data_IF_091029073997
#
_entry.id   IF_091029073997
#
_cell.length_a   1.000
_cell.length_b   1.000
_cell.length_c   1.000
_cell.angle_alpha   90.00
_cell.angle_beta   90.00
_cell.angle_gamma   90.00
#
_symmetry.space_group_name_H-M   'P 1'
#
loop_
_entity.id
_entity.type
_entity.pdbx_description
1 polymer ?
#
# COMPACT_ATOMS: atom_id res chain seq x y z
N UNK A 1 8.15 -1.79 -27.73
CA UNK A 1 6.52 -2.00 -26.15
C UNK A 1 5.73 -1.64 -26.09
N UNK A 2 4.17 -2.14 -26.15
CA UNK A 2 3.57 -1.33 -26.10
C UNK A 2 3.25 -1.56 -24.62
N UNK A 3 2.56 -1.02 -23.84
CA UNK A 3 2.27 -0.82 -22.72
C UNK A 3 0.74 -0.77 -22.64
N UNK A 4 -0.16 -2.29 -22.20
CA UNK A 4 -1.15 -2.73 -22.09
C UNK A 4 -1.74 -1.96 -20.78
N UNK A 5 -2.55 -0.87 -20.68
CA UNK A 5 -3.28 -0.62 -19.76
C UNK A 5 -4.25 -1.42 -19.49
N UNK A 6 -4.91 -2.18 -18.64
CA UNK A 6 -5.99 -2.95 -18.56
C UNK A 6 -6.84 -1.83 -17.58
N UNK A 7 -7.80 -1.12 -18.81
CA UNK A 7 -8.62 -0.95 -17.82
C UNK A 7 -9.92 -1.60 -17.08
N UNK A 8 -9.67 -1.55 -15.56
CA UNK A 8 -10.50 -2.58 -14.83
C UNK A 8 -12.02 -1.44 -14.56
N UNK A 9 -13.02 -1.67 -15.86
CA UNK A 9 -14.28 -0.97 -15.87
C UNK A 9 -14.97 -1.43 -14.53
N UNK A 10 -14.96 -0.62 -13.68
CA UNK A 10 -16.00 -0.21 -12.72
C UNK A 10 -17.25 0.61 -13.05
N UNK A 11 -17.82 0.21 -13.12
CA UNK A 11 -19.20 0.50 -13.60
C UNK A 11 -20.39 1.10 -12.94
N UNK A 12 -19.88 2.39 -12.52
CA UNK A 12 -20.52 3.82 -11.77
C UNK A 12 -21.63 4.73 -12.92
N UNK A 13 -22.96 3.75 -12.48
CA UNK A 13 -24.25 4.88 -12.98
C UNK A 13 -24.18 5.93 -12.30
N UNK A 14 -23.64 6.98 -12.65
CA UNK A 14 -24.09 8.43 -12.12
C UNK A 14 -24.94 9.31 -13.38
N UNK A 15 -26.12 10.17 -13.20
CA UNK A 15 -27.14 10.39 -14.01
C UNK A 15 -26.52 11.89 -13.62
N UNK A 16 -26.49 12.42 -14.74
CA UNK A 16 -26.96 14.11 -14.75
C UNK A 16 -25.69 14.97 -14.67
N UNK A 17 -25.19 15.64 -15.19
CA UNK A 17 -25.81 17.07 -16.09
C UNK A 17 -24.99 18.19 -16.44
N UNK A 18 -24.78 18.62 -17.47
CA UNK A 18 -24.39 19.21 -19.23
C UNK A 18 -23.78 20.30 -18.22
N UNK A 19 -22.52 20.79 -19.10
CA UNK A 19 -21.79 21.90 -18.83
C UNK A 19 -20.87 22.12 -19.85
N UNK A 20 -20.39 22.74 -21.12
CA UNK A 20 -19.11 22.87 -21.85
C UNK A 20 -19.39 24.11 -21.93
N UNK A 21 -18.26 25.00 -22.19
CA UNK A 21 -17.44 24.78 -22.97
C UNK A 21 -15.72 24.84 -23.20
N UNK A 22 -15.26 24.46 -24.22
CA UNK A 22 -14.26 25.01 -25.23
C UNK A 22 -13.09 25.90 -24.65
N UNK A 23 -11.95 25.02 -25.17
CA UNK A 23 -10.59 25.86 -25.44
C UNK A 23 -9.57 25.34 -26.22
N UNK A 24 -9.14 25.38 -27.20
CA UNK A 24 -8.26 24.89 -27.88
C UNK A 24 -6.92 25.38 -27.39
N UNK A 25 -5.81 24.60 -27.51
CA UNK A 25 -4.17 25.20 -27.82
C UNK A 25 -3.55 24.36 -28.57
N UNK A 26 -3.14 24.16 -29.96
CA UNK A 26 -2.39 23.32 -30.32
C UNK A 26 -1.02 24.19 -30.24
N UNK A 27 0.13 23.57 -30.15
CA UNK A 27 1.64 23.73 -30.12
C UNK A 27 2.25 22.57 -30.33
N UNK A 28 2.64 22.71 -31.81
CA UNK A 28 3.83 21.42 -32.52
C UNK A 28 5.24 21.90 -31.91
N UNK A 29 5.88 20.60 -31.25
CA UNK A 29 7.09 20.17 -31.51
C UNK A 29 7.50 18.97 -31.71
N UNK A 30 8.81 19.30 -32.82
CA UNK A 30 9.34 18.05 -33.73
C UNK A 30 10.10 17.38 -32.43
N UNK A 31 10.78 16.27 -32.96
CA UNK A 31 11.72 15.81 -32.19
C UNK A 31 12.78 15.82 -32.61
N UNK A 32 13.98 15.96 -31.99
CA UNK A 32 15.34 15.93 -32.45
C UNK A 32 16.14 14.75 -31.91
N UNK A 33 16.39 13.74 -32.62
CA UNK A 33 16.77 12.46 -32.35
C UNK A 33 18.37 12.79 -31.48
N UNK A 34 19.05 12.87 -30.48
CA UNK A 34 20.88 12.63 -30.14
C UNK A 34 20.44 11.25 -29.60
N UNK A 35 21.65 10.49 -29.85
CA UNK A 35 21.54 9.05 -29.46
C UNK A 35 22.76 9.54 -28.09
N UNK A 36 22.26 8.83 -27.22
CA UNK A 36 23.07 8.98 -26.03
C UNK A 36 23.39 7.35 -25.54
N UNK A 37 24.53 6.66 -25.31
CA UNK A 37 25.28 5.70 -24.81
C UNK A 37 24.54 5.17 -23.16
N UNK A 38 24.34 4.24 -23.17
CA UNK A 38 24.11 3.55 -21.46
C UNK A 38 25.00 4.25 -20.34
N UNK A 39 24.57 5.23 -19.91
CA UNK A 39 25.47 5.04 -18.63
C UNK A 39 25.06 4.46 -17.61
N UNK A 40 25.56 3.82 -16.62
CA UNK A 40 25.33 3.00 -15.69
C UNK A 40 24.50 3.78 -14.27
N UNK A 41 23.33 3.59 -14.26
CA UNK A 41 22.34 3.87 -13.32
C UNK A 41 23.09 3.55 -12.15
N UNK A 42 23.53 4.75 -11.21
CA UNK A 42 23.38 4.80 -9.92
C UNK A 42 22.64 4.49 -9.71
N UNK A 43 21.91 3.56 -8.30
CA UNK A 43 21.21 3.15 -7.71
C UNK A 43 20.80 4.72 -6.72
N UNK A 44 19.65 5.24 -6.89
CA UNK A 44 19.82 6.61 -5.90
C UNK A 44 19.87 5.98 -4.72
N UNK A 45 20.50 6.49 -3.65
CA UNK A 45 20.91 6.53 -2.12
C UNK A 45 20.07 7.44 -1.90
N UNK A 46 18.51 7.24 -1.30
CA UNK A 46 18.09 8.05 -0.30
C UNK A 46 18.80 8.91 0.91
N UNK A 47 19.07 9.80 0.52
CA UNK A 47 19.95 10.38 1.52
C UNK A 47 19.01 10.43 3.21
N UNK A 48 19.19 9.08 4.14
CA UNK A 48 18.99 9.46 5.63
C UNK A 48 18.97 10.80 6.05
N UNK A 49 18.26 11.53 5.82
CA UNK A 49 18.15 13.22 6.43
C UNK A 49 17.61 12.88 8.03
N UNK A 50 18.59 12.42 8.64
CA UNK A 50 18.01 12.07 10.00
C UNK A 50 18.67 13.29 10.81
N UNK A 51 18.03 14.39 10.27
CA UNK A 51 18.11 15.50 11.35
C UNK A 51 17.70 15.02 12.65
N UNK A 52 18.55 14.51 13.31
CA UNK A 52 18.25 14.89 15.15
C UNK A 52 17.82 15.69 15.38
N UNK A 53 17.12 16.51 15.57
CA UNK A 53 16.67 17.53 16.51
C UNK A 53 17.15 17.21 17.72
N UNK A 54 18.45 17.85 17.93
CA UNK A 54 19.09 17.86 19.26
C UNK A 54 17.74 19.25 20.14
N UNK A 55 16.89 18.76 20.58
CA UNK A 55 16.30 19.71 21.61
C UNK A 55 16.95 20.20 22.29
N UNK A 56 17.77 21.10 22.34
CA UNK A 56 18.23 22.16 23.62
C UNK A 56 17.14 22.11 24.50
N UNK A 57 17.17 21.54 25.40
CA UNK A 57 15.92 22.08 26.84
C UNK A 57 16.38 23.01 27.61
N UNK A 58 16.36 24.60 26.40
CA UNK A 58 15.85 25.67 27.21
C UNK A 58 14.81 25.28 27.98
N UNK A 59 15.29 25.53 29.17
CA UNK A 59 14.82 25.43 30.66
C UNK A 59 13.19 26.07 30.61
N UNK A 60 11.92 26.17 29.59
CA UNK A 60 11.00 27.15 29.54
C UNK A 60 10.14 25.98 30.96
N UNK A 61 9.56 27.13 31.25
CA UNK A 61 8.74 26.29 32.44
C UNK A 61 7.40 25.95 31.81
N UNK A 62 7.17 24.68 31.88
CA UNK A 62 7.04 23.43 31.21
C UNK A 62 5.54 23.95 32.19
N UNK A 63 4.38 24.66 31.54
CA UNK A 63 2.78 24.23 31.85
C UNK A 63 2.59 23.25 32.36
N UNK A 64 2.06 23.11 33.24
CA UNK A 64 0.89 21.76 34.03
C UNK A 64 0.99 21.07 33.26
N UNK A 65 1.72 20.01 32.54
CA UNK A 65 1.11 19.34 31.94
C UNK A 65 -0.06 17.58 32.89
N UNK A 66 -1.01 17.26 32.11
CA UNK A 66 -1.64 16.12 32.94
C UNK A 66 -0.17 14.72 32.45
N UNK A 67 0.19 15.17 31.17
CA UNK A 67 1.13 13.48 31.25
C UNK A 67 2.49 14.10 30.19
N UNK A 68 3.14 13.42 30.08
CA UNK A 68 4.70 13.34 29.24
C UNK A 68 4.63 11.97 28.53
N UNK A 69 5.07 12.39 27.41
CA UNK A 69 4.89 11.26 26.54
C UNK A 69 6.48 11.37 26.55
N UNK A 70 7.04 9.82 26.48
CA UNK A 70 8.40 9.43 26.52
C UNK A 70 8.71 7.95 26.05
N UNK A 71 9.86 7.73 26.17
CA UNK A 71 10.41 6.04 26.05
C UNK A 71 9.87 5.50 24.43
N UNK A 72 10.03 6.49 23.65
CA UNK A 72 9.18 5.51 22.23
C UNK A 72 10.41 4.74 22.21
N UNK A 73 10.05 3.52 21.32
CA UNK A 73 10.57 2.47 20.84
C UNK A 73 10.05 1.69 19.80
N UNK A 74 10.81 2.04 18.33
CA UNK A 74 10.35 1.21 17.52
C UNK A 74 10.96 -0.23 16.79
N UNK A 75 10.17 -1.23 16.61
CA UNK A 75 10.43 -2.43 15.84
C UNK A 75 10.10 -2.42 14.24
N UNK A 76 10.17 -3.32 13.94
CA UNK A 76 9.41 -3.88 12.15
C UNK A 76 10.05 -4.93 11.75
N UNK A 77 9.07 -5.51 11.04
CA UNK A 77 9.64 -6.63 10.32
C UNK A 77 8.82 -6.49 8.61
N UNK A 78 9.73 -7.59 7.82
CA UNK A 78 8.84 -7.35 6.24
C UNK A 78 8.98 -8.78 6.23
N UNK A 79 7.29 -8.97 5.76
CA UNK A 79 7.51 -10.22 5.03
C UNK A 79 7.56 -10.48 3.72
N UNK A 80 8.16 -10.91 2.50
CA UNK A 80 8.55 -10.82 1.94
C UNK A 80 8.45 -12.10 1.02
N UNK A 81 7.90 -12.48 -0.53
CA UNK A 81 7.91 -13.60 -1.35
C UNK A 81 9.40 -13.90 -1.29
N UNK A 82 9.70 -14.82 -1.27
CA UNK A 82 11.15 -15.70 -1.44
C UNK A 82 11.76 -16.08 -2.64
N UNK A 83 10.90 -15.93 -3.39
CA UNK A 83 11.16 -16.43 -5.09
C UNK A 83 11.05 -15.45 -5.88
N UNK A 84 12.18 -15.71 -7.36
CA UNK A 84 12.35 -14.61 -8.67
C UNK A 84 10.98 -13.94 -9.12
N UNK A 85 10.35 -15.28 -9.06
CA UNK A 85 8.71 -15.05 -10.37
C UNK A 85 7.70 -16.05 -9.55
N UNK A 86 6.95 -15.21 -9.97
CA UNK A 86 5.49 -15.59 -9.66
C UNK A 86 4.62 -15.53 -10.84
N UNK A 87 3.66 -16.57 -11.17
CA UNK A 87 2.76 -16.44 -12.35
C UNK A 87 1.68 -16.85 -11.51
N UNK A 88 0.59 -15.90 -11.78
CA UNK A 88 -0.44 -15.96 -11.13
C UNK A 88 -1.95 -15.71 -11.97
N UNK A 89 -2.91 -16.13 -11.59
CA UNK A 89 -3.98 -15.84 -12.87
C UNK A 89 -4.36 -14.27 -12.46
N UNK A 90 -4.48 -13.32 -13.42
CA UNK A 90 -5.23 -11.84 -13.28
C UNK A 90 -6.54 -11.85 -13.84
N UNK A 91 -6.97 -13.02 -14.34
CA UNK A 91 -8.77 -12.68 -14.80
C UNK A 91 -9.01 -14.11 -15.04
N UNK A 92 -10.46 -14.17 -14.95
CA UNK A 92 -11.67 -15.62 -15.44
C UNK A 92 -12.42 -15.15 -16.11
N UNK A 93 -12.78 -15.35 -17.51
CA UNK A 93 -14.03 -15.18 -17.97
C UNK A 93 -14.62 -16.38 -18.44
N UNK A 94 -15.72 -16.08 -18.95
CA UNK A 94 -16.37 -17.03 -19.50
C UNK A 94 -16.51 -16.97 -21.19
N UNK A 95 -16.31 -17.74 -22.40
CA UNK A 95 -16.38 -17.60 -23.69
C UNK A 95 -16.61 -16.32 -24.31
N UNK A 96 -18.18 -15.70 -23.94
CA UNK A 96 -19.13 -15.33 -24.65
C UNK A 96 -18.65 -14.07 -23.73
N UNK A 97 -18.24 -14.04 -23.01
CA UNK A 97 -17.43 -12.33 -22.07
C UNK A 97 -16.27 -12.14 -22.65
N UNK A 98 -15.58 -13.26 -23.44
CA UNK A 98 -14.12 -13.04 -24.05
C UNK A 98 -14.67 -12.15 -25.58
N UNK A 99 -15.52 -12.91 -26.13
CA UNK A 99 -16.23 -12.58 -27.67
C UNK A 99 -16.88 -11.37 -27.26
N UNK A 100 -17.84 -10.62 -26.21
CA UNK A 100 -17.71 -9.81 -26.18
C UNK A 100 -17.07 -8.29 -25.99
N UNK A 101 -15.60 -8.83 -25.67
CA UNK A 101 -14.87 -7.75 -25.67
C UNK A 101 -13.89 -7.60 -26.63
N UNK A 102 -13.97 -8.50 -26.80
CA UNK A 102 -13.27 -8.46 -28.83
C UNK A 102 -14.10 -7.57 -29.29
N UNK A 103 -15.79 -8.11 -29.51
CA UNK A 103 -16.33 -6.98 -30.22
C UNK A 103 -16.38 -5.77 -30.04
N UNK A 104 -16.12 -5.17 -28.70
CA UNK A 104 -16.10 -3.90 -27.88
C UNK A 104 -14.58 -3.22 -28.53
N UNK A 105 -13.89 -3.45 -28.13
CA UNK A 105 -12.69 -3.42 -28.31
C UNK A 105 -11.83 -3.26 -29.64
N UNK A 106 -12.67 -4.12 -30.59
CA UNK A 106 -12.54 -3.75 -32.05
C UNK A 106 -11.06 -4.59 -31.98
N UNK A 107 -10.14 -5.20 -30.70
CA UNK A 107 -9.28 -6.31 -31.05
C UNK A 107 -9.34 -7.74 -30.63
N UNK A 108 -8.61 -8.36 -31.80
CA UNK A 108 -8.66 -10.03 -31.84
C UNK A 108 -7.56 -10.32 -30.61
N UNK A 109 -8.62 -10.89 -29.40
CA UNK A 109 -7.87 -11.59 -28.27
C UNK A 109 -6.99 -13.12 -28.45
N UNK A 110 -6.14 -13.27 -28.40
CA UNK A 110 -5.11 -14.58 -28.39
C UNK A 110 -5.43 -15.90 -27.44
N UNK A 111 -6.43 -16.54 -27.76
CA UNK A 111 -6.71 -17.49 -27.04
C UNK A 111 -6.21 -18.96 -27.48
N UNK A 112 -5.33 -19.27 -26.44
CA UNK A 112 -4.40 -20.54 -26.32
C UNK A 112 -4.88 -21.91 -25.55
N UNK A 113 -5.12 -23.04 -26.20
CA UNK A 113 -5.24 -24.00 -25.32
C UNK A 113 -3.98 -24.38 -24.58
N UNK A 114 -3.95 -24.68 -23.18
CA UNK A 114 -2.73 -25.59 -22.50
C UNK A 114 -1.94 -26.65 -22.92
N UNK A 115 -2.85 -27.30 -23.96
CA UNK A 115 -2.32 -28.57 -24.43
C UNK A 115 -1.55 -28.04 -26.14
N UNK A 116 -1.57 -26.88 -26.58
CA UNK A 116 -1.41 -26.43 -27.61
C UNK A 116 0.10 -25.74 -27.19
N UNK A 117 0.70 -25.61 -25.60
CA UNK A 117 2.16 -25.37 -25.72
C UNK A 117 2.83 -26.24 -25.06
N UNK A 118 3.80 -26.07 -26.71
CA UNK A 118 5.04 -27.15 -26.93
C UNK A 118 5.80 -27.18 -25.88
N UNK A 119 6.11 -26.44 -25.09
CA UNK A 119 7.21 -26.57 -24.16
C UNK A 119 6.53 -27.28 -22.80
N UNK A 120 7.15 -28.23 -22.60
CA UNK A 120 6.72 -29.15 -21.45
C UNK A 120 6.24 -28.12 -20.20
N UNK A 121 7.97 -27.63 -19.99
CA UNK A 121 7.88 -26.73 -18.34
C UNK A 121 7.25 -25.30 -18.40
N UNK A 122 6.97 -24.82 -19.70
CA UNK A 122 6.13 -23.64 -19.63
C UNK A 122 4.70 -24.05 -19.49
N UNK A 123 4.04 -25.23 -20.12
CA UNK A 123 3.03 -26.21 -19.80
C UNK A 123 2.32 -26.32 -17.91
N UNK A 124 3.41 -26.84 -17.50
CA UNK A 124 3.45 -27.42 -16.41
C UNK A 124 3.47 -25.84 -15.72
N UNK A 125 4.17 -24.95 -16.01
CA UNK A 125 4.07 -23.73 -14.98
C UNK A 125 3.00 -22.82 -15.15
N UNK A 126 1.86 -22.62 -16.16
CA UNK A 126 0.54 -22.32 -16.13
C UNK A 126 0.25 -22.99 -16.03
N UNK A 127 -0.33 -24.42 -16.05
CA UNK A 127 -1.23 -25.54 -15.78
C UNK A 127 -1.26 -25.68 -13.92
N UNK A 128 0.36 -25.26 -13.37
CA UNK A 128 0.02 -25.16 -11.91
C UNK A 128 -0.37 -23.92 -11.53
N UNK A 129 -0.54 -22.46 -11.98
CA UNK A 129 -0.89 -21.13 -11.44
C UNK A 129 -2.14 -21.64 -11.70
N UNK A 130 -2.90 -21.89 -12.91
CA UNK A 130 -4.04 -21.63 -12.60
C UNK A 130 -4.78 -22.98 -11.91
N UNK A 131 -4.15 -24.05 -11.83
CA UNK A 131 -4.85 -25.15 -10.55
C UNK A 131 -4.84 -24.70 -9.17
N UNK A 132 -3.43 -23.95 -9.02
CA UNK A 132 -3.13 -23.60 -7.76
C UNK A 132 -3.31 -22.74 -7.15
N UNK A 133 -3.66 -21.60 -7.82
CA UNK A 133 -3.65 -20.24 -7.89
C UNK A 133 -2.54 -19.39 -8.20
N UNK A 134 -1.47 -19.91 -7.97
CA UNK A 134 -0.19 -19.48 -8.41
C UNK A 134 1.01 -20.46 -8.48
N UNK A 135 2.16 -19.81 -9.41
CA UNK A 135 2.74 -20.91 -10.07
C UNK A 135 4.35 -20.27 -9.19
N UNK A 136 5.43 -20.94 -8.20
CA UNK A 136 6.43 -19.74 -8.21
C UNK A 136 7.84 -20.40 -8.36
N UNK A 137 8.82 -19.92 -8.61
CA UNK A 137 9.94 -20.66 -8.48
C UNK A 137 11.07 -19.55 -8.59
N UNK A 138 12.18 -20.47 -8.88
CA UNK A 138 13.62 -18.87 -8.75
C UNK A 138 14.57 -19.44 -10.12
N UNK A 139 14.13 -20.10 -10.78
CA UNK A 139 14.52 -20.34 -12.56
C UNK A 139 13.19 -19.77 -13.60
N UNK A 140 13.39 -19.11 -14.64
CA UNK A 140 12.10 -18.94 -15.72
C UNK A 140 12.35 -19.74 -16.23
N UNK A 141 11.51 -21.31 -16.70
CA UNK A 141 11.22 -21.63 -17.72
C UNK A 141 11.77 -20.57 -19.32
N UNK A 142 12.70 -20.85 -20.53
CA UNK A 142 12.73 -20.99 -21.97
C UNK A 142 11.25 -20.28 -22.42
N UNK A 143 11.15 -19.29 -22.78
CA UNK A 143 9.95 -19.07 -23.21
C UNK A 143 8.72 -18.91 -22.45
N UNK A 144 8.78 -18.83 -21.22
CA UNK A 144 7.67 -18.41 -20.50
C UNK A 144 7.21 -17.00 -20.82
N UNK A 145 7.70 -16.29 -20.57
CA UNK A 145 7.78 -14.60 -20.92
C UNK A 145 7.10 -14.30 -21.82
N UNK A 146 7.55 -14.84 -23.10
CA UNK A 146 6.96 -14.66 -24.60
C UNK A 146 5.90 -15.24 -24.64
N UNK A 147 5.61 -16.40 -23.95
CA UNK A 147 4.24 -17.41 -24.31
C UNK A 147 3.07 -16.41 -23.33
N UNK A 148 3.78 -15.75 -22.04
CA UNK A 148 2.24 -14.78 -21.50
C UNK A 148 2.44 -13.43 -22.37
N UNK A 149 3.33 -12.97 -22.82
CA UNK A 149 3.63 -11.90 -23.40
C UNK A 149 2.46 -11.93 -24.40
N UNK A 150 2.32 -12.84 -25.18
CA UNK A 150 1.92 -12.98 -26.75
C UNK A 150 -0.03 -13.82 -26.47
N UNK A 151 -0.02 -14.71 -25.26
CA UNK A 151 -1.38 -15.10 -24.95
C UNK A 151 -2.41 -14.57 -24.27
N UNK A 152 -3.10 -13.71 -24.62
CA UNK A 152 -4.46 -13.48 -23.54
C UNK A 152 -5.00 -13.82 -22.83
N UNK A 153 -5.38 -15.14 -23.22
CA UNK A 153 -5.99 -16.25 -22.57
C UNK A 153 -5.65 -17.76 -22.56
N UNK A 154 -5.41 -18.19 -21.75
CA UNK A 154 -5.86 -19.62 -21.48
C UNK A 154 -6.67 -20.58 -21.04
N UNK A 155 -6.78 -21.80 -22.16
CA UNK A 155 -8.07 -22.73 -21.95
C UNK A 155 -7.60 -24.10 -21.72
N UNK A 156 -8.65 -24.81 -21.65
CA UNK A 156 -8.65 -26.41 -21.21
C UNK A 156 -7.88 -26.56 -19.77
N UNK A 157 -8.05 -25.76 -18.98
CA UNK A 157 -7.94 -26.08 -17.59
C UNK A 157 -8.59 -26.88 -16.71
N UNK A 158 -10.47 -26.68 -17.15
CA UNK A 158 -11.55 -27.65 -16.37
C UNK A 158 -12.50 -27.89 -17.46
N UNK A 159 -12.85 -29.26 -17.27
CA UNK A 159 -14.27 -29.25 -17.67
C UNK A 159 -15.57 -28.98 -17.20
N UNK A 160 -15.26 -28.35 -15.44
CA UNK A 160 -16.32 -28.41 -14.67
C UNK A 160 -16.52 -26.34 -14.81
N UNK A 161 -15.87 -25.64 -14.97
CA UNK A 161 -15.65 -24.37 -14.39
C UNK A 161 -16.49 -23.18 -16.03
N UNK A 162 -17.16 -22.49 -15.01
CA UNK A 162 -18.38 -21.57 -15.38
C UNK A 162 -17.06 -20.74 -15.85
N UNK A 163 -15.79 -20.53 -15.53
CA UNK A 163 -14.88 -19.83 -16.35
C UNK A 163 -14.07 -20.36 -17.25
N UNK A 164 -14.06 -20.45 -18.03
CA UNK A 164 -13.32 -21.29 -19.20
C UNK A 164 -12.23 -20.47 -20.41
N UNK A 165 -11.57 -19.77 -19.54
CA UNK A 165 -10.54 -17.95 -19.82
C UNK A 165 -9.81 -17.84 -18.98
N UNK A 166 -8.51 -18.01 -18.58
CA UNK A 166 -7.99 -17.60 -17.71
C UNK A 166 -6.43 -16.67 -18.29
N UNK A 167 -6.63 -15.26 -18.00
CA UNK A 167 -5.61 -14.58 -18.22
C UNK A 167 -4.56 -14.92 -17.13
N UNK A 168 -3.19 -14.72 -17.56
CA UNK A 168 -2.32 -14.64 -16.71
C UNK A 168 -0.85 -13.40 -16.40
N UNK A 169 -0.56 -13.33 -15.16
CA UNK A 169 0.11 -12.37 -15.17
C UNK A 169 1.60 -13.27 -14.60
N UNK A 170 2.75 -12.85 -15.35
CA UNK A 170 4.29 -13.28 -14.75
C UNK A 170 4.83 -11.75 -14.09
N UNK A 171 5.34 -12.26 -12.63
CA UNK A 171 6.09 -11.31 -12.27
C UNK A 171 7.13 -11.83 -12.07
N UNK A 172 8.10 -10.67 -11.65
CA UNK A 172 9.88 -10.81 -11.63
C UNK A 172 10.02 -10.19 -10.52
N UNK A 173 10.11 -10.51 -9.41
CA UNK A 173 10.49 -9.95 -7.98
C UNK A 173 11.97 -10.15 -7.84
N UNK A 174 12.11 -8.99 -6.87
CA UNK A 174 13.49 -8.94 -6.36
C UNK A 174 13.53 -9.26 -4.59
N UNK A 175 13.90 -11.08 -3.99
CA UNK A 175 13.88 -11.32 -2.48
C UNK A 175 15.11 -10.80 -2.27
N UNK A 176 16.30 -11.29 -3.28
CA UNK A 176 17.38 -10.41 -2.59
C UNK A 176 17.64 -8.91 -2.45
N UNK A 177 17.02 -8.26 -2.55
CA UNK A 177 17.03 -6.33 -2.33
C UNK A 177 17.15 -6.39 -1.02
N UNK A 178 16.83 -5.17 -0.24
CA UNK A 178 16.60 -4.96 0.90
C UNK A 178 14.98 -4.30 0.81
N UNK A 179 14.06 -4.51 2.05
CA UNK A 179 12.55 -4.13 1.77
C UNK A 179 12.41 -2.61 1.13
N UNK A 180 11.68 -2.45 -0.02
CA UNK A 180 11.29 -1.30 -0.44
C UNK A 180 11.24 -0.38 0.41
N UNK A 181 9.83 -0.33 1.42
CA UNK A 181 9.57 0.70 2.41
C UNK A 181 9.70 0.84 3.68
N UNK A 182 10.26 1.39 4.51
CA UNK A 182 10.77 1.68 5.93
C UNK A 182 9.97 2.12 6.48
N UNK A 183 9.61 1.99 7.97
CA UNK A 183 8.89 2.97 8.74
C UNK A 183 9.52 3.91 9.46
N UNK A 184 9.41 4.83 10.15
CA UNK A 184 9.70 5.39 11.19
C UNK A 184 8.41 5.89 11.68
N UNK A 185 8.80 6.19 13.80
CA UNK A 185 7.93 6.83 14.71
C UNK A 185 8.95 7.72 15.30
N UNK A 186 8.23 8.91 15.96
CA UNK A 186 9.18 10.02 16.55
C UNK A 186 8.35 10.48 17.20
N UNK A 187 8.03 11.18 18.36
CA UNK A 187 7.52 12.03 19.43
C UNK A 187 7.79 13.55 18.88
N UNK A 188 6.92 13.79 18.43
CA UNK A 188 6.79 15.40 17.97
C UNK A 188 6.70 16.51 18.90
N UNK A 189 5.97 15.93 20.04
CA UNK A 189 5.53 16.90 21.07
C UNK A 189 4.99 16.11 22.30
N UNK A 190 6.13 16.10 23.10
CA UNK A 190 6.03 15.24 24.23
C UNK A 190 4.90 15.59 25.66
N UNK A 191 4.30 16.59 25.26
CA UNK A 191 3.46 17.37 26.49
C UNK A 191 2.14 17.20 26.16
N UNK A 192 1.52 16.22 26.95
CA UNK A 192 0.01 16.27 26.96
C UNK A 192 -0.56 16.96 27.89
N UNK A 193 -1.52 18.06 27.53
CA UNK A 193 -2.02 18.88 28.78
C UNK A 193 -3.52 18.76 27.67
N UNK A 194 -4.34 20.11 28.45
CA UNK A 194 -5.63 20.63 28.35
C UNK A 194 -5.63 21.40 26.75
N UNK A 195 -4.17 22.42 26.96
CA UNK A 195 -4.12 23.45 25.90
C UNK A 195 -3.16 22.76 24.60
N UNK A 196 -2.41 21.52 24.64
CA UNK A 196 -1.70 20.78 23.64
C UNK A 196 -1.61 19.38 24.27
N UNK A 197 -2.47 19.06 22.55
CA UNK A 197 -2.23 17.15 23.17
C UNK A 197 -0.37 16.50 22.50
N UNK A 198 -0.24 15.53 23.43
CA UNK A 198 0.87 15.20 22.89
C UNK A 198 1.01 14.54 21.40
N UNK A 199 1.58 14.63 20.35
CA UNK A 199 2.24 14.30 19.17
C UNK A 199 3.02 12.88 18.66
N UNK A 200 2.59 12.28 18.20
CA UNK A 200 3.39 11.01 17.99
C UNK A 200 3.19 10.78 16.07
N UNK A 201 4.39 10.94 15.83
CA UNK A 201 4.10 11.21 14.29
C UNK A 201 4.80 9.64 13.62
N UNK A 202 4.34 9.11 12.67
CA UNK A 202 4.34 8.12 11.97
C UNK A 202 4.61 8.20 10.24
N UNK A 203 6.14 8.00 10.18
CA UNK A 203 6.57 7.97 8.63
C UNK A 203 6.86 6.74 7.60
N UNK A 204 6.19 6.49 6.44
CA UNK A 204 6.82 5.64 5.22
C UNK A 204 7.49 6.22 4.24
N UNK A 205 8.54 5.41 4.08
CA UNK A 205 9.83 5.99 3.10
C UNK A 205 9.90 4.88 2.24
N UNK A 206 10.20 4.93 0.91
CA UNK A 206 10.51 4.48 -0.15
C UNK A 206 11.84 4.31 -0.43
N UNK A 207 12.75 3.35 -0.22
CA UNK A 207 14.14 3.22 -0.31
C UNK A 207 14.46 2.99 -1.82
N UNK A 208 13.46 2.25 -2.11
CA UNK A 208 13.40 1.36 -3.28
C UNK A 208 14.04 2.78 -4.39
N UNK A 209 14.38 2.00 -6.28
CA UNK A 209 14.25 2.83 -7.46
C UNK A 209 13.00 2.89 -7.78
N UNK A 210 12.10 2.47 -7.52
CA UNK A 210 10.83 2.10 -8.09
C UNK A 210 9.77 2.64 -7.56
N UNK A 211 8.65 3.16 -7.70
CA UNK A 211 7.34 3.64 -7.32
C UNK A 211 6.61 1.96 -6.83
N UNK A 212 6.32 2.43 -5.33
CA UNK A 212 5.58 1.71 -4.63
C UNK A 212 3.99 2.15 -4.20
N UNK A 213 3.51 0.86 -4.46
CA UNK A 213 2.08 1.27 -4.00
C UNK A 213 1.55 0.63 -2.69
N UNK A 214 1.08 1.25 -1.74
CA UNK A 214 0.69 1.06 -0.59
C UNK A 214 -0.62 0.89 -0.57
N UNK A 215 -1.12 0.00 -0.29
CA UNK A 215 -2.56 -0.75 0.28
C UNK A 215 -2.73 -0.90 1.25
N UNK A 216 -4.09 0.51 2.06
CA UNK A 216 -4.47 0.40 3.57
C UNK A 216 -5.77 0.45 3.55
N UNK A 217 -6.69 0.91 4.52
CA UNK A 217 -8.20 0.91 4.31
C UNK A 217 -8.39 2.30 4.52
N UNK A 218 -9.52 2.67 4.69
CA UNK A 218 -10.29 3.83 4.56
C UNK A 218 -9.26 5.45 4.78
N UNK A 219 -8.48 5.35 5.66
CA UNK A 219 -7.56 6.03 6.17
C UNK A 219 -6.13 5.89 5.53
N UNK A 220 -5.14 6.02 4.53
CA UNK A 220 -4.39 6.39 4.29
C UNK A 220 -3.14 6.81 4.90
N UNK A 221 -1.67 6.29 5.05
CA UNK A 221 -1.49 4.90 4.86
C UNK A 221 -1.35 3.66 6.26
N UNK A 222 -1.85 4.60 6.76
CA UNK A 222 -2.02 3.88 8.35
C UNK A 222 -2.96 3.23 8.99
N UNK A 223 -4.15 3.79 8.48
CA UNK A 223 -5.41 3.19 9.19
C UNK A 223 -5.81 3.86 9.94
N UNK A 224 -6.79 3.39 10.98
CA UNK A 224 -6.93 4.03 12.44
C UNK A 224 -6.07 3.18 13.26
N UNK A 225 -5.30 4.13 13.67
CA UNK A 225 -4.27 3.67 14.64
C UNK A 225 -4.69 3.86 16.57
N UNK A 226 -4.33 2.72 17.07
CA UNK A 226 -5.19 2.67 18.31
C UNK A 226 -3.53 2.33 19.26
N UNK A 227 -3.57 2.75 20.57
CA UNK A 227 -3.00 2.21 21.21
C UNK A 227 -3.35 1.14 22.14
N UNK A 228 -2.49 0.30 22.61
CA UNK A 228 -2.77 -1.01 23.81
C UNK A 228 -2.33 -1.04 24.91
N UNK A 229 -2.66 -0.83 26.35
CA UNK A 229 -1.97 -0.40 27.16
C UNK A 229 -1.54 -2.13 27.93
N UNK A 230 0.06 -2.03 27.80
CA UNK A 230 0.67 -2.99 28.22
C UNK A 230 0.56 -3.93 29.38
N UNK A 231 -0.09 -3.50 30.36
CA UNK A 231 -0.80 -3.76 31.50
C UNK A 231 -2.12 -4.23 31.19
N UNK A 232 -2.96 -4.49 29.74
CA UNK A 232 -4.04 -5.30 29.31
C UNK A 232 -5.24 -3.85 29.79
N UNK A 233 -4.95 -3.11 30.31
CA UNK A 233 -6.13 -2.13 31.30
C UNK A 233 -7.05 -1.24 30.17
N UNK A 234 -6.75 -1.28 28.97
CA UNK A 234 -7.66 -1.04 27.66
C UNK A 234 -7.12 -0.42 26.73
N UNK A 235 -7.83 -0.16 25.74
CA UNK A 235 -6.89 0.79 24.50
C UNK A 235 -7.56 2.03 24.24
N UNK A 236 -7.05 2.46 23.27
CA UNK A 236 -7.40 3.81 22.67
C UNK A 236 -6.94 4.56 21.42
N UNK A 237 -7.95 5.37 21.06
CA UNK A 237 -7.60 5.68 19.66
C UNK A 237 -6.98 6.82 19.50
N UNK A 238 -5.25 7.12 19.03
CA UNK A 238 -4.95 8.17 19.01
C UNK A 238 -5.83 8.82 17.96
N UNK A 239 -5.71 10.49 18.03
CA UNK A 239 -6.63 11.25 17.36
C UNK A 239 -5.44 11.84 16.60
N UNK A 240 -6.85 12.01 15.45
CA UNK A 240 -6.42 13.08 14.26
C UNK A 240 -8.05 13.41 13.75
N UNK A 241 -8.04 14.46 12.88
CA UNK A 241 -9.11 14.40 12.15
C UNK A 241 -9.81 13.53 10.88
N UNK A 242 -10.23 11.99 11.08
CA UNK A 242 -10.85 10.53 10.48
C UNK A 242 -11.72 11.11 9.64
N UNK A 243 -12.16 12.20 10.03
CA UNK A 243 -13.62 12.64 9.25
C UNK A 243 -13.23 12.82 8.11
N UNK A 244 -12.03 13.97 7.89
CA UNK A 244 -11.96 14.85 6.73
C UNK A 244 -11.04 13.84 5.81
N UNK A 245 -10.94 12.79 6.52
CA UNK A 245 -10.38 11.71 5.28
C UNK A 245 -11.64 10.79 4.63
N UNK A 246 -12.40 11.06 4.65
CA UNK A 246 -13.59 10.59 4.69
C UNK A 246 -14.55 9.34 5.22
N UNK A 247 -15.26 9.31 4.61
CA UNK A 247 -15.96 7.91 4.81
C UNK A 247 -16.07 6.93 6.76
N UNK A 248 -15.48 8.20 7.50
CA UNK A 248 -15.65 7.68 9.09
C UNK A 248 -16.36 8.32 9.67
N UNK A 249 -16.88 7.94 10.28
CA UNK A 249 -18.02 8.44 11.54
C UNK A 249 -17.95 8.16 12.79
N UNK A 250 -17.73 9.17 14.02
CA UNK A 250 -17.80 8.48 15.22
C UNK A 250 -19.06 8.04 15.69
N UNK A 251 -19.24 7.78 16.55
CA UNK A 251 -20.30 7.14 17.51
C UNK A 251 -20.18 7.16 19.56
N UNK A 252 -20.54 7.30 19.98
CA UNK A 252 -20.27 7.03 21.27
C UNK A 252 -19.95 5.86 22.04
N UNK A 253 -19.90 4.73 21.16
CA UNK A 253 -19.43 3.33 21.66
C UNK A 253 -18.53 2.68 20.51
N UNK A 254 -17.89 3.67 19.74
CA UNK A 254 -16.86 3.67 18.88
C UNK A 254 -17.06 4.06 16.96
N UNK A 255 -16.32 3.90 16.42
CA UNK A 255 -16.41 4.08 14.83
C UNK A 255 -17.35 3.48 13.80
N UNK A 256 -17.55 4.32 12.51
CA UNK A 256 -18.25 3.43 11.65
C UNK A 256 -17.22 4.00 10.17
N UNK A 257 -16.48 2.70 9.25
CA UNK A 257 -15.67 3.16 8.38
C UNK A 257 -16.80 2.34 7.10
N UNK A 258 -16.05 2.89 5.67
CA UNK A 258 -16.40 2.04 4.60
C UNK A 258 -15.37 1.20 4.73
N UNK A 259 -15.91 -0.01 3.94
CA UNK A 259 -14.99 -1.50 3.27
C UNK A 259 -14.43 -0.94 2.25
N UNK A 260 -14.00 -0.21 1.99
CA UNK A 260 -12.77 0.67 0.89
C UNK A 260 -11.50 0.68 1.22
N UNK A 261 -10.93 -0.10 0.48
CA UNK A 261 -9.84 0.09 0.31
C UNK A 261 -9.06 0.98 -0.78
N UNK A 262 -7.93 1.91 -0.11
CA UNK A 262 -7.39 3.20 -0.87
C UNK A 262 -5.99 2.65 -0.87
N UNK A 263 -5.37 2.84 -2.04
CA UNK A 263 -3.83 2.52 -2.06
C UNK A 263 -3.19 4.02 -2.74
N UNK A 264 -2.12 4.35 -2.10
CA UNK A 264 -1.52 5.39 -2.17
C UNK A 264 0.10 5.08 -2.52
N UNK A 265 0.37 5.68 -3.88
CA UNK A 265 1.93 5.25 -4.05
C UNK A 265 2.43 6.32 -3.58
N UNK A 266 4.40 5.64 -3.43
CA UNK A 266 5.51 6.27 -2.94
C UNK A 266 6.19 6.12 -3.74
N UNK A 267 6.33 7.47 -4.41
CA UNK A 267 8.00 7.62 -5.64
C UNK A 267 9.37 7.02 -4.67
N UNK A 268 9.95 6.89 -5.60
CA UNK A 268 11.28 6.64 -5.32
C UNK A 268 11.71 7.85 -3.87
N UNK A 269 12.28 7.60 -3.22
CA UNK A 269 12.66 8.30 -1.74
C UNK A 269 11.58 9.18 -1.38
N UNK A 270 10.45 9.17 -1.69
CA UNK A 270 9.25 9.76 -1.38
C UNK A 270 9.04 9.50 0.18
N UNK A 271 8.77 9.99 0.92
CA UNK A 271 7.93 10.49 2.44
C UNK A 271 6.33 10.67 2.67
N UNK A 272 6.15 9.69 3.28
CA UNK A 272 4.37 10.33 3.81
C UNK A 272 4.15 10.37 5.23
N UNK A 273 4.06 11.41 5.61
CA UNK A 273 4.02 11.20 7.09
C UNK A 273 2.76 11.90 7.61
N UNK A 274 2.02 11.13 8.54
CA UNK A 274 0.89 11.41 9.15
C UNK A 274 0.93 11.70 11.20
N UNK A 275 0.63 12.70 11.73
CA UNK A 275 0.34 12.90 13.09
C UNK A 275 -0.54 12.82 13.78
N UNK A 276 -0.09 11.95 14.82
CA UNK A 276 -1.32 11.35 15.99
C UNK A 276 -1.43 12.46 16.75
N UNK A 277 -2.49 12.49 17.57
CA UNK A 277 -2.68 13.28 19.10
C UNK A 277 -3.08 12.38 19.86
N UNK A 278 -2.09 12.47 21.39
CA UNK A 278 -2.52 11.88 22.63
C UNK A 278 -2.80 12.59 23.13
N UNK A 279 -4.52 12.79 23.41
CA UNK A 279 -5.83 13.55 24.08
C UNK A 279 -5.44 13.44 25.50
N UNK A 280 -5.80 14.79 26.46
CA UNK A 280 -5.95 14.22 27.86
C UNK A 280 -7.02 13.90 28.37
N UNK A 281 -7.03 13.60 29.39
CA UNK A 281 -7.87 12.84 30.00
C UNK A 281 -9.29 13.51 30.43
N UNK A 282 -9.33 14.91 30.40
CA UNK A 282 -10.05 16.51 30.82
C UNK A 282 -10.81 16.63 29.17
N UNK A 283 -10.63 15.94 28.10
CA UNK A 283 -11.16 16.42 26.75
C UNK A 283 -12.35 16.09 27.05
N UNK A 284 -13.56 16.83 27.26
CA UNK A 284 -15.07 16.07 27.52
C UNK A 284 -15.76 16.64 26.07
N UNK A 285 -15.13 16.92 24.82
CA UNK A 285 -16.11 16.45 23.68
C UNK A 285 -15.52 15.26 22.80
N UNK A 286 -14.42 14.98 22.98
CA UNK A 286 -14.14 13.48 22.51
C UNK A 286 -14.61 12.18 22.56
N UNK A 287 -15.01 11.17 22.03
CA UNK A 287 -15.41 9.88 22.35
C UNK A 287 -14.28 9.34 23.92
N UNK A 288 -14.82 8.84 24.64
CA UNK A 288 -13.83 8.10 25.59
C UNK A 288 -12.72 6.99 25.13
N UNK A 289 -12.84 6.70 23.93
CA UNK A 289 -11.69 5.65 23.35
C UNK A 289 -10.41 6.49 22.45
N UNK A 290 -11.34 7.27 22.29
CA UNK A 290 -9.72 8.51 22.65
C UNK A 290 -8.79 8.93 23.34
N UNK A 291 -8.64 8.86 24.62
CA UNK A 291 -8.32 9.11 25.46
C UNK A 291 -7.73 7.56 26.45
N UNK A 292 -6.36 7.84 26.25
CA UNK A 292 -5.25 6.97 27.22
C UNK A 292 -6.21 6.92 28.49
N UNK A 293 -6.57 5.20 29.41
CA UNK A 293 -7.07 5.27 30.33
C UNK A 293 -6.69 5.98 31.19
N UNK A 294 -5.66 5.70 31.50
CA UNK A 294 -4.82 5.58 32.94
C UNK A 294 -3.07 6.03 32.12
N UNK A 295 -2.34 6.48 32.78
CA UNK A 295 -1.19 6.58 32.64
C UNK A 295 0.19 4.75 32.42
N UNK A 296 0.83 5.07 32.14
CA UNK A 296 1.66 3.69 31.61
C UNK A 296 1.86 3.12 30.53
N UNK A 297 2.92 2.24 30.23
CA UNK A 297 3.19 1.83 28.72
C UNK A 297 2.33 1.60 27.81
N UNK A 298 2.35 2.00 26.57
CA UNK A 298 1.11 1.34 25.66
C UNK A 298 2.24 1.07 24.14
N UNK A 299 0.97 0.47 23.88
CA UNK A 299 1.72 -0.12 22.10
C UNK A 299 0.87 0.11 20.94
N UNK A 300 1.62 0.37 19.75
CA UNK A 300 0.14 0.58 18.01
C UNK A 300 1.07 -1.11 17.75
N UNK A 301 0.19 -1.39 17.20
CA UNK A 301 1.01 -2.71 16.12
C UNK A 301 -0.41 -2.98 15.39
N UNK A 302 0.52 -2.92 14.08
CA UNK A 302 -0.24 -2.52 12.53
C UNK A 302 0.46 -3.58 11.52
N UNK A 303 0.34 -3.76 10.58
CA UNK A 303 0.98 -4.44 9.46
C UNK A 303 0.07 -3.48 8.01
N UNK A 304 1.04 -3.42 6.94
CA UNK A 304 0.46 -2.61 5.80
C UNK A 304 1.42 -3.65 4.47
N UNK A 305 0.28 -3.50 3.44
CA UNK A 305 1.03 -4.39 2.38
C UNK A 305 1.49 -3.32 1.57
N UNK A 306 2.39 -3.89 0.30
CA UNK A 306 3.14 -2.99 -0.47
C UNK A 306 3.87 -3.92 -1.57
N UNK A 307 3.62 -2.86 -2.75
CA UNK A 307 4.08 -3.60 -4.30
C UNK A 307 4.47 -2.90 -5.33
N UNK A 308 5.36 -3.19 -6.14
CA UNK A 308 6.02 -2.54 -7.02
C UNK A 308 4.47 -2.10 -8.25
N UNK A 309 3.93 -3.14 -8.76
CA UNK A 309 3.35 -3.34 -9.64
C UNK A 309 1.86 -3.82 -8.91
N UNK A 310 0.78 -3.31 -9.71
CA UNK A 310 -0.51 -3.67 -9.02
C UNK A 310 -0.92 -5.14 -9.62
N UNK A 311 -1.23 -5.93 -8.78
CA UNK A 311 -1.49 -7.13 -8.88
C UNK A 311 -0.61 -8.09 -8.41
N UNK A 312 0.55 -7.30 -8.56
CA UNK A 312 1.68 -7.96 -7.83
C UNK A 312 2.06 -8.81 -6.68
N UNK A 313 2.32 -10.19 -6.45
CA UNK A 313 2.37 -9.88 -4.89
C UNK A 313 3.36 -9.52 -4.12
N UNK A 314 2.61 -9.18 -2.72
CA UNK A 314 2.68 -7.83 -1.82
C UNK A 314 4.18 -7.96 -1.04
N UNK A 315 4.49 -7.44 -0.78
CA UNK A 315 5.43 -7.53 0.35
C UNK A 315 4.52 -7.02 1.92
N UNK A 316 4.51 -7.74 3.11
CA UNK A 316 4.20 -7.11 4.28
C UNK A 316 4.97 -6.35 4.96
N UNK A 317 4.67 -5.04 5.20
CA UNK A 317 5.61 -4.46 6.76
C UNK A 317 4.43 -4.86 7.90
N UNK A 318 5.09 -4.98 9.00
CA UNK A 318 4.58 -4.96 10.12
C UNK A 318 5.26 -4.26 10.79
N UNK A 319 4.84 -3.16 11.89
CA UNK A 319 5.50 -2.83 12.79
C UNK A 319 4.74 -2.38 14.31
N UNK A 320 5.69 -2.39 15.01
CA UNK A 320 5.36 -1.57 16.70
C UNK A 320 5.94 -0.89 16.96
N UNK A 321 4.80 0.32 17.43
CA UNK A 321 6.00 1.37 18.45
C UNK A 321 5.42 1.24 20.30
N UNK A 322 6.01 1.10 20.77
CA UNK A 322 5.61 1.37 22.04
C UNK A 322 6.65 2.85 22.77
N UNK A 323 5.85 3.11 23.96
CA UNK A 323 5.98 4.62 24.57
C UNK A 323 5.31 4.41 25.92
N UNK A 324 5.54 5.62 26.55
CA UNK A 324 4.80 5.69 27.65
C UNK A 324 4.27 7.09 27.91
N UNK A 325 2.95 7.04 28.94
CA UNK A 325 2.58 7.94 29.71
C UNK A 325 2.86 8.48 30.88
N UNK A 326 3.59 9.66 31.50
CA UNK A 326 4.55 9.41 32.85
C UNK A 326 3.44 10.97 32.91
N UNK A 327 3.08 10.89 34.47
CA UNK A 327 2.64 11.78 35.25
C UNK A 327 3.40 12.89 35.30
N UNK A 328 3.28 14.26 35.07
CA UNK A 328 3.90 15.33 35.31
C UNK A 328 4.20 15.98 36.97
N UNK A 329 4.79 15.35 37.94
CA UNK A 329 4.70 15.52 39.20
C UNK A 329 4.81 17.12 39.69
#
# INVERSE_FOLDING_TARGET
MRRRTLLTGLAVLSTGCLGSPSSKTSSNLSPTNSGETPTSTATPSCESGTETASTDSSDESVADGEYRLSGLLQSTSTDRPSVKYVLEPSAYYSSGAVEREAEQTGEEQVVTDISAVDDDEVRDAIRTAIQTGDWRSNTLPDGLSDTIERVDFFTGVSEDATHTHVGLSLYRLRPDQPPAVEFNAAIIDDTVSEQSPGVIELELVNQSSTTQTVSSGTVPPFGMVSAESSKGSGEFLLWRNYEEEGCITFTKDGWRSCSIGKMTELQPCQRITRQYEVLPSTTTHQPKYTVPPEPGSYRITDSLNYYEEHGAPGSTLSFEVQFSLDTVE
#
